data_IF_819946509098
#
_entry.id   IF_819946509098
#
_cell.length_a   1.000
_cell.length_b   1.000
_cell.length_c   1.000
_cell.angle_alpha   90.00
_cell.angle_beta   90.00
_cell.angle_gamma   90.00
#
_symmetry.space_group_name_H-M   'P 1'
#
loop_
_entity.id
_entity.type
_entity.pdbx_description
1 polymer ?
#
# COMPACT_ATOMS: atom_id res chain seq x y z
N UNK A 1 8.84 -4.56 -33.66
CA UNK A 1 10.31 -5.58 -34.19
C UNK A 1 11.05 -4.61 -35.04
N UNK A 2 12.17 -4.84 -35.64
CA UNK A 2 12.83 -4.03 -36.70
C UNK A 2 13.78 -5.10 -36.90
N UNK A 3 13.55 -4.59 -38.63
CA UNK A 3 13.30 -4.53 -39.65
C UNK A 3 11.48 -4.76 -39.11
N UNK A 4 10.56 -3.40 -39.36
CA UNK A 4 9.12 -4.04 -39.39
C UNK A 4 8.21 -4.27 -40.90
N UNK A 5 8.96 -4.16 -41.41
CA UNK A 5 8.48 -4.69 -42.95
C UNK A 5 9.95 -4.56 -43.96
N UNK A 6 10.04 -5.21 -44.95
CA UNK A 6 10.87 -4.73 -46.04
C UNK A 6 10.59 -6.03 -47.69
N UNK A 7 11.07 -5.57 -48.46
CA UNK A 7 11.64 -6.92 -49.42
C UNK A 7 12.78 -7.20 -49.36
N UNK A 8 13.24 -8.39 -49.35
CA UNK A 8 14.64 -9.34 -48.84
C UNK A 8 15.07 -10.42 -50.24
N UNK A 9 15.96 -10.01 -50.56
CA UNK A 9 16.34 -11.22 -51.58
C UNK A 9 16.21 -12.98 -50.53
N UNK A 10 16.36 -13.76 -51.38
CA UNK A 10 16.15 -14.99 -51.23
C UNK A 10 17.77 -15.61 -50.37
N UNK A 11 18.19 -15.85 -49.29
CA UNK A 11 19.30 -16.18 -48.71
C UNK A 11 19.87 -15.10 -48.17
N UNK A 12 19.65 -14.15 -48.05
CA UNK A 12 19.22 -13.06 -47.02
C UNK A 12 19.50 -13.20 -45.24
N UNK A 13 20.89 -12.75 -44.79
CA UNK A 13 20.42 -12.91 -43.40
C UNK A 13 19.67 -11.49 -42.91
N UNK A 14 19.32 -11.49 -42.20
CA UNK A 14 18.49 -10.18 -41.10
C UNK A 14 18.79 -10.75 -39.74
N UNK A 15 18.90 -9.22 -39.12
CA UNK A 15 19.17 -9.42 -37.54
C UNK A 15 17.50 -8.92 -36.88
N UNK A 16 17.28 -9.44 -36.45
CA UNK A 16 15.78 -9.27 -36.21
C UNK A 16 15.78 -8.70 -34.40
N UNK A 17 15.48 -8.15 -34.06
CA UNK A 17 15.03 -6.91 -32.83
C UNK A 17 14.04 -6.95 -32.13
N UNK A 18 13.58 -7.23 -31.08
CA UNK A 18 11.97 -6.65 -30.37
C UNK A 18 12.46 -6.02 -29.34
N UNK A 19 12.15 -4.35 -29.24
CA UNK A 19 11.89 -3.49 -28.33
C UNK A 19 10.89 -3.72 -27.41
N UNK A 20 10.96 -4.25 -26.26
CA UNK A 20 9.74 -4.11 -25.25
C UNK A 20 9.23 -2.47 -24.85
N UNK A 21 8.44 -1.73 -24.52
CA UNK A 21 7.71 -0.77 -23.84
C UNK A 21 8.42 -1.08 -22.82
N UNK A 22 8.08 0.15 -22.17
CA UNK A 22 8.44 -0.02 -20.82
C UNK A 22 7.32 -0.19 -19.96
N UNK A 23 7.92 -1.42 -18.81
CA UNK A 23 7.15 -2.44 -18.17
C UNK A 23 6.56 -3.72 -19.17
N UNK A 24 7.54 -3.95 -20.07
CA UNK A 24 7.38 -5.62 -20.51
C UNK A 24 8.98 -5.82 -20.78
N UNK A 25 8.64 -7.01 -20.99
CA UNK A 25 9.94 -7.86 -21.46
C UNK A 25 9.38 -8.32 -22.55
N UNK A 26 10.87 -8.63 -23.44
CA UNK A 26 10.80 -9.94 -24.65
C UNK A 26 10.23 -10.94 -24.02
N UNK A 27 9.39 -12.08 -24.55
CA UNK A 27 9.17 -13.33 -24.52
C UNK A 27 9.75 -14.00 -24.95
N UNK A 28 9.35 -14.00 -26.58
CA UNK A 28 9.79 -15.12 -27.79
C UNK A 28 9.17 -14.62 -28.79
N UNK A 29 9.58 -15.23 -30.37
CA UNK A 29 9.67 -14.88 -31.25
C UNK A 29 8.27 -15.98 -31.63
N UNK A 30 7.23 -15.55 -32.73
CA UNK A 30 6.11 -16.35 -33.36
C UNK A 30 6.17 -16.23 -34.19
N UNK A 31 5.26 -16.82 -34.81
CA UNK A 31 4.80 -17.10 -36.66
C UNK A 31 5.43 -17.51 -37.43
N UNK A 32 6.44 -17.62 -37.89
CA UNK A 32 6.91 -18.44 -38.79
C UNK A 32 8.99 -18.11 -38.19
N UNK A 33 9.07 -17.60 -36.86
CA UNK A 33 10.24 -17.42 -36.13
C UNK A 33 10.04 -18.34 -34.80
N UNK A 34 11.32 -18.80 -34.18
CA UNK A 34 10.44 -19.64 -32.75
C UNK A 34 12.07 -19.29 -31.94
N UNK A 35 11.67 -19.20 -30.63
CA UNK A 35 12.88 -19.43 -29.28
C UNK A 35 12.49 -17.67 -28.96
N UNK A 36 13.75 -17.76 -27.92
CA UNK A 36 13.78 -15.96 -27.33
C UNK A 36 15.14 -15.50 -27.19
N UNK A 37 15.88 -15.71 -28.24
CA UNK A 37 16.79 -15.07 -28.32
C UNK A 37 16.93 -13.42 -29.08
N UNK A 38 17.00 -12.68 -28.39
CA UNK A 38 16.69 -11.67 -28.91
C UNK A 38 18.21 -10.18 -28.58
N UNK A 39 18.86 -9.63 -29.96
CA UNK A 39 18.42 -9.74 -31.25
C UNK A 39 18.46 -11.13 -31.88
N UNK A 40 18.05 -11.77 -33.12
CA UNK A 40 17.70 -13.30 -33.61
C UNK A 40 18.31 -12.51 -34.95
N UNK A 41 18.93 -13.97 -35.65
CA UNK A 41 19.56 -13.69 -36.87
C UNK A 41 18.61 -15.03 -37.67
N UNK A 42 17.94 -14.65 -38.60
CA UNK A 42 17.01 -14.85 -39.77
C UNK A 42 17.68 -15.42 -41.13
N UNK A 43 17.42 -16.62 -41.65
CA UNK A 43 17.83 -16.36 -43.37
C UNK A 43 16.84 -16.52 -44.06
N UNK A 44 16.53 -15.61 -44.56
CA UNK A 44 15.36 -15.51 -45.94
C UNK A 44 15.38 -16.83 -46.94
N UNK A 45 13.94 -17.57 -46.66
CA UNK A 45 13.98 -18.64 -48.06
C UNK A 45 12.48 -18.50 -48.32
N UNK A 46 11.63 -17.95 -47.98
CA UNK A 46 10.92 -17.90 -48.35
C UNK A 46 9.91 -15.95 -47.83
N UNK A 47 8.20 -15.85 -48.40
CA UNK A 47 7.55 -14.82 -47.51
C UNK A 47 7.34 -15.49 -45.97
N UNK A 48 7.91 -14.77 -45.07
CA UNK A 48 7.71 -14.98 -43.71
C UNK A 48 6.89 -14.08 -42.86
N UNK A 49 6.02 -14.43 -41.92
CA UNK A 49 5.42 -13.45 -40.79
C UNK A 49 5.82 -13.76 -39.72
N UNK A 50 6.29 -12.84 -39.23
CA UNK A 50 7.07 -12.90 -37.62
C UNK A 50 6.11 -12.01 -36.65
N UNK A 51 6.01 -12.29 -35.31
CA UNK A 51 5.62 -11.72 -34.77
C UNK A 51 6.86 -11.60 -33.11
N UNK A 52 6.59 -10.77 -32.58
CA UNK A 52 7.37 -10.64 -30.95
C UNK A 52 6.01 -11.21 -29.76
N UNK A 53 6.26 -11.36 -29.07
CA UNK A 53 5.48 -11.71 -27.81
C UNK A 53 5.88 -11.30 -26.89
N UNK A 54 5.35 -10.37 -25.76
CA UNK A 54 6.09 -9.88 -24.55
C UNK A 54 5.06 -9.92 -23.47
N UNK A 55 5.67 -9.96 -21.74
CA UNK A 55 5.03 -9.88 -21.44
C UNK A 55 5.14 -9.13 -19.72
N UNK A 56 4.01 -8.47 -19.36
CA UNK A 56 4.77 -7.77 -18.31
C UNK A 56 5.33 -8.08 -17.68
N UNK A 57 5.89 -7.45 -16.59
CA UNK A 57 7.35 -7.28 -15.56
C UNK A 57 6.10 -7.18 -14.54
N UNK A 58 6.63 -8.07 -13.68
CA UNK A 58 5.96 -7.89 -11.79
C UNK A 58 6.72 -8.91 -11.39
N UNK A 59 7.64 -8.17 -10.43
CA UNK A 59 9.20 -8.67 -10.34
C UNK A 59 8.58 -9.18 -8.67
N UNK A 60 7.87 -8.83 -7.74
CA UNK A 60 7.59 -9.47 -6.63
C UNK A 60 6.45 -10.34 -6.87
N UNK A 61 5.75 -10.60 -7.36
CA UNK A 61 4.02 -11.23 -8.01
C UNK A 61 2.88 -10.70 -7.15
N UNK A 62 2.88 -9.65 -7.00
CA UNK A 62 1.73 -9.02 -6.17
C UNK A 62 0.59 -8.78 -7.19
N UNK A 63 0.59 -8.76 -8.66
CA UNK A 63 -0.19 -8.36 -9.72
C UNK A 63 -0.48 -7.64 -9.86
N UNK A 64 0.24 -6.69 -9.48
CA UNK A 64 0.67 -5.05 -9.88
C UNK A 64 2.20 -4.86 -10.68
N UNK A 65 1.94 -4.48 -11.47
CA UNK A 65 3.18 -4.37 -12.79
C UNK A 65 4.21 -3.55 -12.51
N UNK A 66 5.80 -3.77 -12.51
CA UNK A 66 6.78 -2.69 -11.58
C UNK A 66 6.55 -1.49 -12.22
N UNK A 67 5.99 -0.95 -13.67
CA UNK A 67 5.90 0.24 -14.18
C UNK A 67 4.47 0.88 -13.48
N UNK A 68 3.71 0.34 -12.62
CA UNK A 68 2.76 0.99 -12.14
C UNK A 68 2.97 0.65 -10.66
N UNK A 69 3.46 -0.21 -9.68
CA UNK A 69 3.57 -0.58 -8.48
C UNK A 69 4.78 0.16 -7.80
N UNK A 70 4.00 0.66 -6.69
CA UNK A 70 4.90 1.47 -5.79
C UNK A 70 5.18 0.75 -4.44
N UNK A 71 5.05 -0.45 -4.59
CA UNK A 71 5.93 -1.03 -3.62
C UNK A 71 6.41 -2.28 -4.01
N UNK A 72 7.53 -2.17 -4.31
CA UNK A 72 8.35 -3.39 -5.40
C UNK A 72 8.66 -5.04 -4.88
N UNK A 73 8.63 -4.85 -3.76
CA UNK A 73 8.89 -5.66 -2.46
C UNK A 73 8.16 -6.27 -1.86
N UNK A 74 6.66 -6.03 -2.22
CA UNK A 74 5.68 -6.78 -1.40
C UNK A 74 5.18 -7.98 -1.80
N UNK A 75 5.11 -9.22 -0.58
CA UNK A 75 5.48 -10.73 -0.79
C UNK A 75 4.22 -11.46 -1.40
N UNK A 76 4.31 -11.69 -2.52
CA UNK A 76 3.60 -12.47 -3.34
C UNK A 76 2.12 -13.15 -2.54
N UNK A 77 1.06 -12.96 -2.77
CA UNK A 77 -0.12 -13.12 -2.14
C UNK A 77 -0.19 -12.52 -1.04
N UNK A 78 0.24 -11.63 -1.21
CA UNK A 78 -0.48 -10.43 0.06
C UNK A 78 -1.56 -9.30 -0.53
N UNK A 79 -2.73 -9.28 -0.27
CA UNK A 79 -3.63 -8.37 -0.72
C UNK A 79 -3.13 -7.10 -1.09
N UNK A 80 -3.18 -6.03 -1.98
CA UNK A 80 -2.44 -5.37 -2.66
C UNK A 80 -3.49 -3.75 -2.99
N UNK A 81 -3.21 -2.82 -2.90
CA UNK A 81 -4.08 -1.96 -3.37
C UNK A 81 -3.50 -1.31 -4.98
N UNK A 82 -4.19 -1.03 -5.83
CA UNK A 82 -4.05 -0.57 -7.66
C UNK A 82 -2.66 0.12 -7.55
N UNK A 83 -1.70 0.47 -6.58
CA UNK A 83 -0.46 0.61 -6.51
C UNK A 83 0.64 -0.14 -6.01
N UNK A 84 0.44 -1.35 -5.83
CA UNK A 84 0.93 -2.68 -5.59
C UNK A 84 1.21 -2.79 -3.70
N UNK A 85 0.74 -1.92 -2.94
CA UNK A 85 0.78 -1.70 -1.62
C UNK A 85 0.00 -2.45 -0.75
N UNK A 86 0.67 -3.67 0.25
CA UNK A 86 -0.09 -4.07 1.19
C UNK A 86 -0.31 -2.86 2.39
N UNK A 87 -1.59 -3.03 3.16
CA UNK A 87 -1.73 -1.94 4.35
C UNK A 87 -0.50 -2.59 5.18
N UNK A 88 0.26 -3.00 5.04
CA UNK A 88 1.57 -3.39 6.29
C UNK A 88 2.46 -2.45 5.70
N UNK A 89 2.60 -1.91 4.68
CA UNK A 89 3.38 -1.33 3.68
C UNK A 89 2.90 0.45 3.78
N UNK A 90 2.09 0.42 3.85
CA UNK A 90 1.22 1.69 4.24
C UNK A 90 1.27 2.61 5.65
N UNK A 91 1.12 3.52 5.71
CA UNK A 91 0.78 4.46 6.93
C UNK A 91 0.64 5.62 6.51
N UNK A 92 -1.53 5.68 6.28
CA UNK A 92 -1.77 6.95 5.59
C UNK A 92 -2.11 8.54 6.30
N UNK A 93 -1.75 8.47 7.62
CA UNK A 93 -2.24 9.59 8.62
C UNK A 93 -0.62 9.47 8.74
N UNK A 94 0.52 8.91 8.71
CA UNK A 94 2.18 9.45 9.06
C UNK A 94 2.17 9.35 10.58
N UNK A 95 1.49 8.88 11.22
CA UNK A 95 1.80 8.48 12.93
C UNK A 95 2.78 7.55 13.34
N UNK A 96 2.95 6.32 12.37
CA UNK A 96 4.22 5.26 12.63
C UNK A 96 3.46 4.08 12.69
N UNK A 97 2.15 4.23 12.95
CA UNK A 97 1.98 2.71 12.25
C UNK A 97 1.14 2.56 11.31
N UNK A 98 1.61 1.33 10.89
CA UNK A 98 0.83 0.85 9.78
C UNK A 98 -0.87 0.57 9.43
N UNK A 99 -1.33 1.10 8.44
CA UNK A 99 -2.78 0.99 8.00
C UNK A 99 -3.47 -0.49 8.50
N UNK A 100 -2.68 -1.42 8.64
CA UNK A 100 -2.88 -3.25 8.92
C UNK A 100 -3.15 -3.04 10.54
N UNK A 101 -2.07 -2.17 11.21
CA UNK A 101 -2.36 -2.16 12.89
C UNK A 101 -3.06 -1.20 13.47
N UNK A 102 -3.17 0.22 12.75
CA UNK A 102 -3.72 1.20 13.05
C UNK A 102 -5.64 1.27 12.93
N UNK A 103 -5.89 1.91 14.53
CA UNK A 103 -7.05 1.80 14.75
C UNK A 103 -8.02 2.81 14.68
N UNK A 104 -7.05 3.72 14.63
CA UNK A 104 -6.85 5.12 14.43
C UNK A 104 -6.45 6.00 13.22
N UNK A 105 -7.53 5.90 12.03
CA UNK A 105 -6.35 5.86 10.36
C UNK A 105 -6.92 7.45 10.13
N UNK A 106 -7.16 8.41 11.33
CA UNK A 106 -6.73 9.95 11.19
C UNK A 106 -6.07 10.89 12.43
N UNK A 107 -5.19 9.86 13.03
CA UNK A 107 -4.41 10.68 13.88
C UNK A 107 -4.15 11.97 13.69
N UNK A 108 -4.12 12.90 14.75
CA UNK A 108 -3.50 14.62 14.51
C UNK A 108 -2.02 14.02 14.63
N UNK A 109 -1.43 15.09 13.06
CA UNK A 109 -0.13 14.94 13.05
C UNK A 109 0.65 15.61 13.92
N UNK A 110 1.86 14.87 14.45
CA UNK A 110 2.29 15.23 15.30
C UNK A 110 2.55 15.14 16.77
N UNK A 111 1.02 14.40 17.39
CA UNK A 111 0.46 14.13 18.70
C UNK A 111 1.65 12.28 18.69
N UNK A 112 1.72 12.37 20.40
CA UNK A 112 2.20 10.60 20.54
C UNK A 112 0.58 9.79 20.04
N UNK A 113 0.69 8.50 19.28
CA UNK A 113 -0.04 7.66 19.06
C UNK A 113 1.11 6.75 20.44
N UNK A 114 -0.66 5.25 20.53
CA UNK A 114 -0.44 4.35 21.67
C UNK A 114 0.16 3.37 20.45
N UNK A 115 0.11 1.83 20.90
CA UNK A 115 0.59 0.68 19.89
C UNK A 115 -0.83 0.47 18.94
N UNK A 116 -1.44 1.19 18.57
CA UNK A 116 -3.13 0.91 17.95
C UNK A 116 -2.88 1.93 16.84
N UNK A 117 -2.12 3.05 17.39
CA UNK A 117 -2.54 4.57 16.39
C UNK A 117 -3.24 5.56 16.97
N UNK A 118 -3.51 5.55 18.07
CA UNK A 118 -4.59 6.26 18.36
C UNK A 118 -4.28 7.40 19.58
N UNK A 119 -4.09 8.75 19.07
CA UNK A 119 -3.58 9.87 20.36
C UNK A 119 -4.82 9.66 21.34
N UNK A 120 -4.51 9.95 22.35
CA UNK A 120 -5.30 10.16 23.92
C UNK A 120 -6.19 11.43 23.25
N UNK A 121 -6.49 12.21 22.44
CA UNK A 121 -7.62 13.23 22.40
C UNK A 121 -8.62 12.10 21.24
N UNK A 122 -7.90 11.14 20.85
CA UNK A 122 -9.08 10.20 19.63
C UNK A 122 -9.72 8.83 21.20
N UNK A 123 -9.03 8.68 22.34
CA UNK A 123 -9.03 7.86 23.09
C UNK A 123 -10.37 8.55 24.18
N UNK A 124 -11.05 7.29 25.02
CA UNK A 124 -12.24 7.91 26.12
C UNK A 124 -11.90 6.52 26.69
N UNK A 125 -11.18 6.09 27.68
CA UNK A 125 -10.80 5.05 28.07
C UNK A 125 -11.51 4.47 29.16
N UNK A 126 -12.71 5.28 30.04
CA UNK A 126 -13.51 5.30 30.85
C UNK A 126 -14.91 5.28 30.59
N UNK A 127 -15.37 5.98 29.11
CA UNK A 127 -16.21 5.95 28.56
C UNK A 127 -17.25 6.94 28.80
N UNK A 128 -17.01 8.09 29.67
CA UNK A 128 -17.83 9.07 30.31
C UNK A 128 -17.92 10.21 29.54
N UNK A 129 -17.25 10.25 28.34
CA UNK A 129 -17.85 11.20 26.82
C UNK A 129 -16.54 12.19 26.95
N UNK A 130 -15.47 12.24 27.89
CA UNK A 130 -14.02 13.38 27.48
C UNK A 130 -12.89 12.57 27.01
N UNK A 131 -12.20 12.85 26.37
CA UNK A 131 -11.34 12.39 26.11
C UNK A 131 -10.22 12.32 27.33
N UNK A 132 -9.41 11.35 26.29
CA UNK A 132 -8.02 10.72 27.37
C UNK A 132 -6.93 12.33 27.49
N UNK A 133 -7.12 13.01 26.91
CA UNK A 133 -6.34 14.11 26.68
C UNK A 133 -6.81 15.25 27.82
N UNK A 134 -8.30 15.56 27.70
CA UNK A 134 -9.02 16.53 28.32
C UNK A 134 -9.59 16.03 29.64
N UNK A 135 -9.76 14.92 29.85
CA UNK A 135 -10.18 13.84 31.30
C UNK A 135 -9.16 14.01 32.50
N UNK A 136 -9.32 14.72 33.21
CA UNK A 136 -8.79 14.92 34.95
C UNK A 136 -9.09 13.90 35.17
N UNK A 137 -9.56 12.96 35.51
CA UNK A 137 -10.23 11.63 36.24
C UNK A 137 -10.57 10.33 35.62
N UNK A 138 -9.71 10.02 35.01
CA UNK A 138 -9.69 8.93 34.14
C UNK A 138 -10.19 7.57 34.46
N UNK A 139 -10.96 7.32 35.52
CA UNK A 139 -11.39 6.44 36.36
C UNK A 139 -12.98 6.30 36.52
N UNK A 140 -13.65 7.61 35.84
CA UNK A 140 -14.84 7.90 36.27
C UNK A 140 -16.21 6.47 36.35
N UNK A 141 -16.97 6.44 37.53
CA UNK A 141 -17.78 5.25 37.33
C UNK A 141 -18.17 5.68 36.08
N UNK A 142 -19.28 4.38 35.59
CA UNK A 142 -19.97 3.90 34.51
C UNK A 142 -21.15 4.44 34.91
N UNK A 143 -21.97 5.87 33.82
CA UNK A 143 -23.05 6.06 33.95
C UNK A 143 -23.54 7.32 34.69
N UNK A 144 -22.43 7.60 35.62
CA UNK A 144 -22.53 8.96 36.30
C UNK A 144 -22.44 10.63 35.09
N UNK A 145 -22.31 11.24 35.70
CA UNK A 145 -22.59 12.53 34.93
C UNK A 145 -21.43 13.50 35.34
N UNK A 146 -20.85 13.51 34.15
CA UNK A 146 -19.25 14.19 34.49
C UNK A 146 -19.22 15.30 34.03
N UNK A 147 -18.60 16.34 34.72
CA UNK A 147 -18.24 18.10 34.22
C UNK A 147 -17.49 18.27 32.75
N UNK A 148 -17.08 18.87 32.46
CA UNK A 148 -16.12 19.06 31.05
C UNK A 148 -14.85 19.13 31.03
N UNK A 149 -14.21 18.28 32.59
CA UNK A 149 -13.23 17.71 32.89
C UNK A 149 -12.87 16.44 33.13
N UNK A 150 -14.04 15.61 32.60
CA UNK A 150 -14.27 14.04 32.64
C UNK A 150 -14.61 13.61 34.63
N UNK A 151 -14.50 15.08 35.26
CA UNK A 151 -15.18 14.49 36.98
C UNK A 151 -16.58 14.06 37.22
N UNK A 152 -16.60 13.39 37.85
CA UNK A 152 -18.13 12.98 38.39
C UNK A 152 -17.79 13.66 39.92
N UNK A 153 -19.32 14.05 40.39
CA UNK A 153 -19.35 14.05 42.06
C UNK A 153 -19.17 13.21 42.81
N UNK A 154 -19.20 12.04 42.79
CA UNK A 154 -18.27 11.49 43.47
C UNK A 154 -16.93 11.21 43.28
N UNK A 155 -16.21 12.14 42.50
CA UNK A 155 -14.59 11.99 42.28
C UNK A 155 -14.25 13.56 43.09
N UNK A 156 -15.20 14.48 42.79
CA UNK A 156 -14.79 15.46 43.75
C UNK A 156 -14.98 16.44 44.92
N UNK A 157 -14.28 16.52 45.75
CA UNK A 157 -14.29 17.51 46.93
C UNK A 157 -13.83 18.72 46.88
N UNK A 158 -14.83 19.37 46.91
CA UNK A 158 -14.87 20.94 46.38
C UNK A 158 -14.57 21.88 47.32
N UNK A 159 -14.41 21.86 48.69
CA UNK A 159 -14.26 22.11 49.90
C UNK A 159 -13.13 21.73 50.67
N UNK A 160 -12.81 20.70 50.28
CA UNK A 160 -11.79 20.02 50.93
C UNK A 160 -11.81 19.16 52.12
N UNK A 161 -13.15 19.08 52.75
CA UNK A 161 -13.28 18.48 54.00
C UNK A 161 -13.07 17.14 54.08
N UNK A 162 -12.85 16.45 52.77
CA UNK A 162 -12.41 14.56 52.79
C UNK A 162 -13.88 14.51 52.83
N UNK A 163 -14.86 14.67 52.14
CA UNK A 163 -16.31 14.29 51.30
C UNK A 163 -16.54 14.47 50.20
N UNK A 164 -16.74 13.58 49.25
CA UNK A 164 -17.37 14.19 48.26
C UNK A 164 -18.22 14.63 47.77
N UNK A 165 -18.42 15.65 46.88
CA UNK A 165 -19.83 16.06 46.37
C UNK A 165 -21.39 15.67 45.84
N UNK A 166 -20.84 14.80 45.85
CA UNK A 166 -22.68 13.78 45.74
C UNK A 166 -22.71 13.05 47.23
N UNK A 167 -22.18 13.54 48.29
CA UNK A 167 -22.66 12.77 49.54
C UNK A 167 -23.13 14.31 50.34
#
# INVERSE_FOLDING_TARGET
VSPSSGVFDEGEVLTLSAIPAEGYAFMQWGGDATGSTNPMSLTITSDLEITAEFTQQDADGDGVCDALDQCPDTPAGVEVNANGCALSELDTDGDGITDDLDLCAESPANLPVDANGCADSQKDTDGDGVTDDLDLCPETPQGEEVDTSGCSLSQIDSDGDGVTDDL
#
